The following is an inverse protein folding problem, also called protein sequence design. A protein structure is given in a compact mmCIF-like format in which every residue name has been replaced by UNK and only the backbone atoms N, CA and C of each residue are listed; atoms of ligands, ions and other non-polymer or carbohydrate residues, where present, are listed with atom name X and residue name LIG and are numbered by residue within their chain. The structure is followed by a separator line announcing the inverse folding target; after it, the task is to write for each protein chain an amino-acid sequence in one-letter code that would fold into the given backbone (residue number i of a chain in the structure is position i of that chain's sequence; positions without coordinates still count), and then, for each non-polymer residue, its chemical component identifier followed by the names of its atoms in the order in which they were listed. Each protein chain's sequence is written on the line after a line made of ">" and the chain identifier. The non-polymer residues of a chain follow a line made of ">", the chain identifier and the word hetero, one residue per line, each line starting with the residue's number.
data_IF_696177014671
#
_entry.id   IF_696177014671
#
_cell.length_a   1.000
_cell.length_b   1.000
_cell.length_c   1.000
_cell.angle_alpha   90.00
_cell.angle_beta   90.00
_cell.angle_gamma   90.00
#
_symmetry.space_group_name_H-M   'P 1'
#
loop_
_entity.id
_entity.type
_entity.pdbx_description
1 polymer ?
#
# COMPACT_ATOMS: atom_id res chain seq x y z
N UNK A 1 -58.02 0.65 7.48
CA UNK A 1 -57.37 1.33 7.64
C UNK A 1 -56.25 1.38 8.16
N UNK A 2 -54.71 1.11 7.50
CA UNK A 2 -53.48 1.81 8.03
C UNK A 2 -52.65 1.10 9.44
N UNK A 3 -52.24 0.16 9.53
CA UNK A 3 -50.38 1.09 9.00
C UNK A 3 -49.25 -0.15 9.76
N UNK A 4 -49.22 -1.36 8.63
CA UNK A 4 -48.59 -2.44 8.77
C UNK A 4 -47.22 -1.53 7.85
N UNK A 5 -46.15 -1.98 8.09
CA UNK A 5 -44.80 -0.82 6.58
C UNK A 5 -44.16 0.11 7.38
N UNK A 6 -43.31 -0.26 8.57
CA UNK A 6 -42.44 1.21 8.15
C UNK A 6 -41.35 0.92 8.80
N UNK A 7 -41.27 -0.09 10.07
CA UNK A 7 -39.97 -0.17 10.54
C UNK A 7 -38.97 -1.62 10.06
N UNK A 8 -39.30 -1.95 9.03
CA UNK A 8 -37.97 -2.64 8.77
C UNK A 8 -37.10 -2.14 8.05
N UNK A 9 -36.96 -1.04 6.82
CA UNK A 9 -36.98 0.13 6.10
C UNK A 9 -35.48 0.72 7.16
N UNK A 10 -35.90 0.96 8.24
CA UNK A 10 -34.84 1.71 8.70
C UNK A 10 -33.58 0.86 9.48
N UNK A 11 -33.69 -0.23 9.48
CA UNK A 11 -32.61 -1.06 10.02
C UNK A 11 -31.76 -1.49 8.99
N UNK A 12 -31.90 -1.75 7.88
CA UNK A 12 -30.95 -1.76 6.40
C UNK A 12 -30.10 -0.86 6.78
N UNK A 13 -30.75 0.81 6.56
CA UNK A 13 -30.05 1.64 5.88
C UNK A 13 -28.47 1.80 6.56
N UNK A 14 -28.70 1.81 8.14
CA UNK A 14 -27.93 1.89 9.26
C UNK A 14 -26.99 0.92 9.04
N UNK A 15 -27.05 0.05 8.51
CA UNK A 15 -25.77 -1.23 8.50
C UNK A 15 -24.52 -0.76 7.69
N UNK A 16 -24.90 0.02 6.55
CA UNK A 16 -23.94 0.36 5.71
C UNK A 16 -23.10 1.25 5.98
N UNK A 17 -22.73 2.35 6.47
CA UNK A 17 -22.28 3.45 7.48
C UNK A 17 -21.45 3.25 8.24
N UNK A 18 -21.05 1.80 8.67
CA UNK A 18 -20.17 1.91 9.76
C UNK A 18 -19.03 1.45 9.87
N UNK A 19 -18.12 0.83 8.44
CA UNK A 19 -17.66 0.15 7.88
C UNK A 19 -16.29 0.47 7.12
N UNK A 20 -16.24 1.64 7.31
CA UNK A 20 -14.96 2.65 6.44
C UNK A 20 -14.09 3.32 6.95
N UNK A 21 -14.07 3.43 8.64
CA UNK A 21 -13.07 3.67 9.00
C UNK A 21 -11.61 2.67 8.83
N UNK A 22 -10.88 3.16 7.79
CA UNK A 22 -9.25 2.44 7.79
C UNK A 22 -8.93 2.89 9.20
N UNK A 23 -8.90 2.55 9.73
CA UNK A 23 -7.89 2.58 10.97
C UNK A 23 -6.52 1.97 10.66
N UNK A 24 -5.94 2.44 9.78
CA UNK A 24 -4.40 2.56 9.28
C UNK A 24 -3.48 2.38 10.50
N UNK A 25 -3.50 0.80 11.20
CA UNK A 25 -2.74 0.30 12.28
C UNK A 25 -1.79 -0.27 12.03
N UNK A 26 -0.96 -0.15 12.33
CA UNK A 26 0.34 -1.31 12.10
C UNK A 26 0.35 -2.62 13.31
N UNK A 27 -0.69 -3.03 13.17
CA UNK A 27 -0.99 -4.79 13.44
C UNK A 27 0.00 -5.76 12.96
N UNK A 28 0.53 -6.53 12.98
CA UNK A 28 0.75 -7.79 12.66
C UNK A 28 0.34 -7.85 11.63
N UNK A 29 1.62 -7.86 10.35
CA UNK A 29 0.23 -7.87 8.83
C UNK A 29 0.41 -9.74 8.88
N UNK A 30 0.40 -10.75 9.35
CA UNK A 30 0.64 -11.99 9.44
C UNK A 30 -1.08 -12.45 9.64
N UNK A 31 -1.35 -11.40 10.30
CA UNK A 31 -2.88 -11.62 10.82
C UNK A 31 -3.74 -11.11 9.85
N UNK A 32 -3.31 -10.22 8.91
CA UNK A 32 -4.41 -9.41 7.73
C UNK A 32 -3.91 -10.13 6.48
N UNK A 33 -2.67 -10.58 5.93
CA UNK A 33 -2.86 -11.27 4.69
C UNK A 33 -3.36 -11.98 4.57
N UNK A 34 -4.11 -13.14 4.79
CA UNK A 34 -5.12 -13.91 4.32
C UNK A 34 -6.24 -12.81 3.51
N UNK A 35 -6.88 -12.47 5.08
CA UNK A 35 -7.92 -11.45 4.64
C UNK A 35 -7.60 -10.30 2.90
N UNK A 36 -6.10 -10.04 3.33
CA UNK A 36 -6.11 -9.11 2.33
C UNK A 36 -5.79 -9.85 0.58
N UNK A 37 -5.39 -11.48 0.86
CA UNK A 37 -5.41 -12.08 -0.67
C UNK A 37 -6.93 -11.87 -0.96
N UNK A 38 -7.76 -12.69 0.11
CA UNK A 38 -9.11 -12.79 -0.27
C UNK A 38 -10.06 -11.68 -0.93
N UNK A 39 -9.99 -10.43 -0.15
CA UNK A 39 -10.02 -9.40 -0.54
C UNK A 39 -9.58 -9.03 -1.79
N UNK A 40 -8.36 -8.98 -2.59
CA UNK A 40 -7.47 -9.22 -3.54
C UNK A 40 -8.81 -10.04 -4.65
N UNK A 41 -8.92 -11.04 -4.20
CA UNK A 41 -9.11 -12.23 -5.41
C UNK A 41 -11.17 -11.80 -5.63
N UNK A 42 -11.45 -11.12 -4.63
CA UNK A 42 -12.88 -10.77 -4.50
C UNK A 42 -12.76 -9.79 -5.29
N UNK A 43 -11.81 -8.36 -5.56
CA UNK A 43 -12.09 -7.52 -5.94
C UNK A 43 -11.35 -7.46 -7.76
N UNK A 44 -10.78 -8.96 -8.12
CA UNK A 44 -9.91 -8.94 -9.40
C UNK A 44 -8.77 -8.49 -9.54
N UNK A 45 -8.22 -7.75 -8.33
CA UNK A 45 -6.92 -7.08 -7.89
C UNK A 45 -5.95 -8.30 -7.65
N UNK A 46 -5.87 -9.57 -8.48
CA UNK A 46 -4.83 -10.45 -8.30
C UNK A 46 -4.16 -10.40 -9.83
N UNK A 47 -4.06 -9.42 -10.68
CA UNK A 47 -3.48 -9.58 -11.60
C UNK A 47 -2.23 -8.89 -11.42
N UNK A 48 -0.95 -9.79 -11.55
CA UNK A 48 0.08 -10.12 -11.29
C UNK A 48 0.44 -8.34 -11.86
N UNK A 49 1.83 -7.95 -10.76
CA UNK A 49 2.74 -6.78 -11.20
C UNK A 49 3.37 -6.92 -12.19
N UNK A 50 3.56 -6.31 -12.71
CA UNK A 50 4.79 -6.50 -14.39
C UNK A 50 6.25 -6.88 -13.37
N UNK A 51 6.77 -7.88 -13.93
CA UNK A 51 8.14 -8.51 -13.14
C UNK A 51 8.69 -6.80 -13.88
N UNK A 52 10.05 -6.89 -12.48
CA UNK A 52 10.57 -5.52 -12.75
C UNK A 52 11.93 -6.21 -12.99
N UNK A 53 13.00 -5.80 -13.33
CA UNK A 53 14.14 -6.38 -13.46
C UNK A 53 15.27 -5.18 -13.85
N UNK A 54 16.61 -5.51 -13.56
CA UNK A 54 17.43 -4.41 -13.32
C UNK A 54 17.47 -3.95 -14.68
N UNK A 55 17.44 -4.37 -15.87
CA UNK A 55 17.66 -3.99 -17.18
C UNK A 55 15.98 -2.66 -17.37
N UNK A 56 15.20 -2.36 -16.24
CA UNK A 56 14.07 -1.44 -16.39
C UNK A 56 14.69 -0.06 -15.70
N UNK A 57 15.66 -0.41 -15.22
CA UNK A 57 16.00 0.92 -14.36
C UNK A 57 17.52 1.44 -14.71
N UNK A 58 16.64 3.03 -16.20
CA UNK A 58 17.43 3.38 -16.98
C UNK A 58 17.86 4.31 -15.87
N UNK A 59 16.73 5.20 -15.49
CA UNK A 59 18.00 5.82 -14.46
C UNK A 59 19.04 5.63 -13.57
N UNK A 60 20.04 5.96 -13.58
CA UNK A 60 21.44 5.72 -12.71
C UNK A 60 21.28 6.52 -11.25
N UNK A 61 20.45 7.07 -11.15
CA UNK A 61 20.36 7.52 -9.77
C UNK A 61 19.31 8.44 -9.37
N UNK A 62 18.05 7.62 -9.29
CA UNK A 62 17.08 8.28 -9.30
C UNK A 62 16.91 8.87 -7.28
N UNK A 63 16.11 9.67 -7.52
CA UNK A 63 16.00 10.67 -6.42
C UNK A 63 14.58 9.98 -5.21
N UNK A 64 14.40 10.39 -4.27
CA UNK A 64 13.73 9.82 -3.13
C UNK A 64 12.10 10.04 -3.68
N UNK A 65 12.35 11.47 -4.47
CA UNK A 65 11.34 12.33 -4.65
C UNK A 65 10.45 11.47 -6.09
N UNK A 66 11.33 10.42 -6.92
CA UNK A 66 10.53 9.80 -7.76
C UNK A 66 9.13 9.11 -7.05
N UNK A 67 9.37 8.20 -6.39
CA UNK A 67 8.32 7.60 -5.30
C UNK A 67 7.05 8.34 -5.08
N UNK A 68 7.24 10.02 -4.69
CA UNK A 68 5.89 10.45 -4.81
C UNK A 68 5.00 10.46 -6.29
N UNK A 69 6.20 11.03 -7.34
CA UNK A 69 6.10 10.93 -8.64
C UNK A 69 4.89 9.51 -9.17
N UNK A 70 5.61 8.88 -8.43
CA UNK A 70 5.03 7.41 -9.38
C UNK A 70 3.56 6.64 -7.99
N UNK A 71 3.20 7.70 -7.42
CA UNK A 71 1.72 7.84 -6.67
C UNK A 71 1.91 7.37 -5.58
N UNK A 72 3.15 7.20 -4.24
CA UNK A 72 3.27 6.80 -2.85
C UNK A 72 2.61 8.05 -2.24
N UNK A 73 2.55 8.80 -2.36
CA UNK A 73 1.98 10.50 -1.89
C UNK A 73 0.24 10.01 -2.05
N UNK A 74 -0.12 9.98 -3.24
CA UNK A 74 -1.70 10.01 -3.49
C UNK A 74 -2.59 8.59 -3.08
N UNK A 75 -1.13 7.27 -2.92
CA UNK A 75 -1.87 5.91 -2.97
C UNK A 75 -1.36 5.39 -1.05
N UNK A 76 -0.33 5.91 -0.88
CA UNK A 76 0.08 5.45 0.89
C UNK A 76 0.11 5.90 1.80
N UNK A 77 0.35 7.48 1.41
CA UNK A 77 0.62 8.28 2.71
C UNK A 77 -0.97 8.77 3.44
N UNK A 78 -1.95 8.61 2.55
CA UNK A 78 -3.58 8.16 3.68
C UNK A 78 -3.17 7.77 4.73
N UNK A 79 -2.41 6.38 5.05
CA UNK A 79 -2.42 5.73 6.08
C UNK A 79 -1.06 5.70 6.37
N UNK A 80 0.06 5.57 5.71
CA UNK A 80 1.52 5.57 6.06
C UNK A 80 2.41 7.36 5.81
N UNK A 81 1.87 8.06 6.97
CA UNK A 81 2.34 9.61 7.46
C UNK A 81 2.82 9.79 8.39
N UNK A 82 3.65 10.92 8.77
CA UNK A 82 3.53 11.41 9.96
C UNK A 82 2.88 11.88 10.96
N UNK A 83 1.58 12.21 10.75
CA UNK A 83 0.30 12.40 10.89
C UNK A 83 -0.53 10.91 11.65
N UNK A 84 0.12 9.91 11.29
CA UNK A 84 -0.09 8.80 11.54
C UNK A 84 0.96 7.66 12.03
N UNK A 85 1.70 7.99 13.62
CA UNK A 85 2.41 7.18 14.12
C UNK A 85 1.98 6.00 14.63
N UNK A 86 1.36 5.88 14.25
CA UNK A 86 0.30 4.08 14.33
C UNK A 86 0.71 2.95 13.03
N UNK A 87 0.71 3.48 11.84
CA UNK A 87 1.27 2.79 11.11
C UNK A 87 2.41 2.22 10.92
N UNK A 88 3.72 2.89 11.89
CA UNK A 88 5.14 1.84 11.44
C UNK A 88 5.67 2.64 10.82
N UNK A 89 5.28 3.56 9.48
CA UNK A 89 5.73 3.82 8.48
C UNK A 89 5.83 5.01 8.12
N UNK A 90 6.09 6.09 7.63
CA UNK A 90 6.22 7.41 7.29
C UNK A 90 6.55 7.32 5.96
N UNK A 91 5.59 6.97 4.58
CA UNK A 91 6.11 7.07 3.57
C UNK A 91 6.15 8.67 2.92
N UNK A 92 6.55 9.63 3.46
CA UNK A 92 6.76 10.89 2.88
C UNK A 92 8.24 11.34 3.62
N UNK A 93 8.77 10.40 4.34
CA UNK A 93 10.01 10.67 4.62
C UNK A 93 11.12 9.55 4.49
N UNK A 94 11.73 10.75 3.77
CA UNK A 94 12.84 9.88 3.32
C UNK A 94 14.01 8.69 4.20
N UNK A 95 14.01 9.56 5.79
CA UNK A 95 14.69 8.76 6.03
C UNK A 95 13.85 7.05 6.65
N UNK A 96 12.81 7.53 7.01
CA UNK A 96 11.80 6.62 7.56
C UNK A 96 11.97 5.14 6.56
N UNK A 97 11.47 5.76 4.91
CA UNK A 97 11.35 4.89 4.12
C UNK A 97 12.87 4.09 3.99
N UNK A 98 13.54 4.78 3.94
CA UNK A 98 15.02 4.17 3.50
C UNK A 98 15.97 3.26 5.19
N UNK A 99 15.08 3.42 6.08
CA UNK A 99 15.28 2.49 7.30
C UNK A 99 14.29 0.80 6.37
N UNK A 100 13.57 0.72 5.67
CA UNK A 100 12.97 -0.30 4.71
C UNK A 100 13.75 -0.79 3.81
N UNK A 101 14.86 -0.59 3.43
CA UNK A 101 15.34 -0.80 1.99
C UNK A 101 16.97 -1.21 2.40
N UNK A 102 17.20 -2.08 2.19
CA UNK A 102 18.08 -3.07 1.40
C UNK A 102 18.85 -2.28 0.10
N UNK A 103 19.85 -1.67 0.37
CA UNK A 103 20.55 -0.66 -0.99
C UNK A 103 21.09 -1.89 -2.08
N UNK A 104 20.93 -1.44 -3.05
CA UNK A 104 20.98 -3.11 -4.16
C UNK A 104 20.41 -4.22 -4.29
N UNK A 105 19.75 -4.22 -2.88
CA UNK A 105 18.63 -5.42 -2.96
C UNK A 105 17.27 -5.18 -2.61
N UNK A 106 16.45 -4.76 -3.87
CA UNK A 106 15.41 -4.09 -4.04
C UNK A 106 14.15 -5.60 -3.72
N UNK A 107 14.83 -7.30 -3.68
CA UNK A 107 13.77 -7.91 -3.71
C UNK A 107 13.54 -8.47 -2.29
N UNK A 108 15.12 -7.96 -1.39
CA UNK A 108 15.07 -8.77 -0.35
C UNK A 108 14.64 -7.37 0.76
N UNK A 109 14.33 -6.24 0.43
CA UNK A 109 14.03 -5.13 0.99
C UNK A 109 12.47 -5.11 1.68
N UNK A 110 12.42 -5.50 2.88
CA UNK A 110 10.96 -5.12 3.74
C UNK A 110 10.03 -4.24 2.91
N UNK A 111 10.42 -3.09 2.24
CA UNK A 111 8.94 -2.69 1.68
C UNK A 111 8.69 -2.84 0.45
N UNK A 112 9.52 -3.56 -0.14
CA UNK A 112 9.07 -3.81 -1.85
C UNK A 112 8.39 -5.40 -1.45
N UNK A 113 8.49 -6.30 -0.72
CA UNK A 113 7.96 -7.73 0.01
C UNK A 113 6.96 -7.09 0.22
N UNK A 114 6.56 -6.03 1.11
CA UNK A 114 5.30 -5.76 1.47
C UNK A 114 4.05 -5.21 -0.12
N UNK A 115 4.87 -4.32 -0.47
CA UNK A 115 4.13 -3.92 -1.86
C UNK A 115 3.77 -4.98 -3.31
N UNK A 116 4.75 -6.21 -3.31
CA UNK A 116 4.99 -6.13 -4.10
C UNK A 116 4.12 -8.04 -3.97
N UNK A 117 3.94 -8.70 -2.75
CA UNK A 117 4.03 -10.15 -2.59
C UNK A 117 3.13 -9.96 -1.25
N UNK A 118 3.32 -8.89 -0.48
CA UNK A 118 2.94 -8.67 1.20
C UNK A 118 1.51 -8.20 0.84
N UNK A 119 1.26 -7.72 2.09
CA UNK A 119 -0.35 -7.29 2.56
C UNK A 119 -0.63 -5.59 1.79
N UNK A 120 0.75 -5.25 1.42
CA UNK A 120 0.07 -3.42 1.01
C UNK A 120 0.25 -3.80 -0.53
N UNK A 121 -0.06 -5.11 -1.17
CA UNK A 121 -0.05 -5.37 -2.76
C UNK A 121 -1.11 -5.14 -3.35
N UNK A 122 -2.33 -4.63 -2.47
CA UNK A 122 -3.72 -4.18 -3.08
C UNK A 122 -3.70 -2.85 -3.39
N UNK A 123 -2.56 -1.92 -3.11
CA UNK A 123 -2.36 -0.59 -3.08
C UNK A 123 -1.20 -0.15 -3.70
N UNK A 124 -0.69 -1.15 -4.30
CA UNK A 124 0.23 -0.82 -5.28
C UNK A 124 0.32 -1.18 -6.88
N UNK A 125 0.63 -0.56 -7.28
CA UNK A 125 0.53 -0.65 -9.02
C UNK A 125 2.32 -0.35 -9.66
N UNK A 126 1.78 -0.90 -11.30
CA UNK A 126 3.55 -0.86 -12.04
C UNK A 126 4.36 0.37 -11.37
N UNK A 127 3.76 1.02 -11.79
CA UNK A 127 4.53 2.72 -11.75
C UNK A 127 4.89 2.83 -10.21
N UNK A 128 4.48 2.64 -8.80
CA UNK A 128 4.75 2.38 -7.78
C UNK A 128 5.61 1.65 -7.53
N UNK A 129 5.56 0.01 -8.17
CA UNK A 129 6.33 -1.09 -8.45
C UNK A 129 7.28 -1.03 -8.65
N UNK A 130 8.06 -0.52 -9.97
CA UNK A 130 8.87 -0.07 -10.82
C UNK A 130 9.47 0.95 -10.17
N UNK A 131 9.31 2.24 -9.70
CA UNK A 131 9.97 3.42 -9.04
C UNK A 131 10.59 2.62 -7.49
N UNK A 132 9.91 2.42 -6.48
CA UNK A 132 10.30 1.37 -5.55
C UNK A 132 11.66 0.37 -5.95
N UNK A 133 11.52 -0.40 -6.69
CA UNK A 133 12.79 -1.03 -7.30
C UNK A 133 14.01 -0.69 -7.69
N UNK A 134 14.05 0.43 -8.82
CA UNK A 134 14.99 1.29 -9.12
C UNK A 134 15.26 2.15 -8.28
N UNK A 135 14.96 2.72 -7.04
CA UNK A 135 15.01 3.83 -6.12
C UNK A 135 15.73 2.53 -4.99
N UNK A 136 15.49 2.07 -4.88
CA UNK A 136 16.22 0.88 -4.03
C UNK A 136 17.19 0.01 -4.37
N UNK A 137 17.50 0.00 -5.68
CA UNK A 137 18.34 -0.65 -6.37
C UNK A 137 20.07 0.34 -6.93
N UNK A 138 19.16 1.17 -7.43
CA UNK A 138 20.23 2.17 -7.60
C UNK A 138 20.67 3.08 -6.34
N UNK A 139 20.57 2.91 -5.64
CA UNK A 139 21.15 3.33 -3.90
C UNK A 139 20.41 3.81 -2.99
N UNK A 140 18.88 3.99 -3.38
CA UNK A 140 18.21 5.22 -2.37
C UNK A 140 18.54 6.36 -1.95
N UNK A 141 18.73 7.02 -3.25
CA UNK A 141 19.13 8.66 -3.01
C UNK A 141 17.87 9.45 -2.62
N UNK A 142 18.03 10.26 -1.79
CA UNK A 142 17.54 11.11 -1.49
C UNK A 142 16.71 12.28 -2.20
#
# INVERSE_FOLDING_TARGET
>A
MNKIHNHVRIGIVLLFVSSIFWNCENQKSSDKEDSLKNLGFLLGSTTPLKEVTDADCTDPAPAFATLGVAGTTATCSTCHSAGNANAGLDITSYSSVRNRVTVGNPKGSLLFIKINSGSMRLYNNNSINKAVYCWTLKGANP
#
